data_IF_793701398211
#
_entry.id   IF_793701398211
#
_cell.length_a   1.000
_cell.length_b   1.000
_cell.length_c   1.000
_cell.angle_alpha   90.00
_cell.angle_beta   90.00
_cell.angle_gamma   90.00
#
_symmetry.space_group_name_H-M   'P 1'
#
loop_
_entity.id
_entity.type
_entity.pdbx_description
1 polymer ?
#
# COMPACT_ATOMS: atom_id res chain seq x y z
N UNK A 1 2.07 -9.03 -27.05
CA UNK A 1 3.16 -8.41 -26.13
C UNK A 1 2.00 -7.21 -25.09
N UNK A 2 1.63 -6.01 -26.52
CA UNK A 2 0.91 -5.04 -25.81
C UNK A 2 -0.30 -5.50 -24.76
N UNK A 3 -1.34 -6.60 -25.10
CA UNK A 3 -2.16 -6.52 -23.70
C UNK A 3 -1.89 -7.05 -22.84
N UNK A 4 -0.54 -7.32 -22.46
CA UNK A 4 -0.48 -8.07 -20.86
C UNK A 4 -0.01 -6.80 -20.06
N UNK A 5 0.75 -5.93 -21.33
CA UNK A 5 1.33 -4.52 -20.66
C UNK A 5 0.08 -3.75 -20.05
N UNK A 6 -0.84 -3.71 -20.53
CA UNK A 6 -2.06 -2.95 -20.44
C UNK A 6 -2.88 -3.36 -19.74
N UNK A 7 -3.25 -4.36 -19.79
CA UNK A 7 -3.76 -5.44 -18.36
C UNK A 7 -3.11 -5.10 -16.90
N UNK A 8 -1.86 -5.23 -17.24
CA UNK A 8 -0.84 -5.01 -15.59
C UNK A 8 -1.19 -3.48 -15.38
N UNK A 9 -1.30 -2.27 -16.23
CA UNK A 9 -1.33 -0.94 -15.29
C UNK A 9 -2.52 -0.78 -15.66
N UNK A 10 -3.69 -1.35 -15.76
CA UNK A 10 -4.59 -1.06 -15.74
C UNK A 10 -4.90 -1.92 -14.49
N UNK A 11 -4.31 -3.03 -14.01
CA UNK A 11 -4.72 -3.77 -12.70
C UNK A 11 -3.85 -2.87 -11.60
N UNK A 12 -2.90 -1.90 -11.80
CA UNK A 12 -2.12 -1.10 -11.32
C UNK A 12 -3.21 -0.47 -10.89
N UNK A 13 -3.60 0.61 -11.62
CA UNK A 13 -4.33 1.64 -11.60
C UNK A 13 -5.22 1.75 -10.93
N UNK A 14 -6.18 0.56 -11.32
CA UNK A 14 -7.10 0.16 -10.38
C UNK A 14 -7.18 -0.14 -8.77
N UNK A 15 -5.82 -0.94 -8.85
CA UNK A 15 -5.52 -1.18 -7.32
C UNK A 15 -5.00 0.01 -6.58
N UNK A 16 -4.70 1.07 -7.10
CA UNK A 16 -3.92 2.68 -6.42
C UNK A 16 -5.40 3.19 -6.38
N UNK A 17 -6.49 2.84 -7.13
CA UNK A 17 -7.68 3.73 -6.63
C UNK A 17 -8.38 3.05 -5.49
N UNK A 18 -8.47 2.01 -5.55
CA UNK A 18 -8.91 1.14 -4.32
C UNK A 18 -8.63 1.20 -3.27
N UNK A 19 -7.22 1.12 -3.22
CA UNK A 19 -6.20 1.48 -2.41
C UNK A 19 -6.68 2.85 -1.37
N UNK A 20 -6.44 3.80 -1.70
CA UNK A 20 -6.63 5.06 -1.73
C UNK A 20 -8.53 5.42 -1.18
N UNK A 21 -9.00 5.00 -2.04
CA UNK A 21 -10.87 5.20 -1.29
C UNK A 21 -11.17 4.72 -0.13
N UNK A 22 -10.54 2.87 0.38
CA UNK A 22 -10.28 2.55 1.17
C UNK A 22 -9.98 3.07 2.30
N UNK A 23 -8.79 3.71 2.12
CA UNK A 23 -7.85 4.76 3.46
C UNK A 23 -8.40 5.48 4.11
N UNK A 24 -9.22 6.15 2.79
CA UNK A 24 -9.84 7.49 2.45
C UNK A 24 -11.33 7.05 3.95
N UNK A 25 -11.76 5.81 2.97
CA UNK A 25 -13.18 6.15 3.81
C UNK A 25 -12.61 4.97 5.61
N UNK A 26 -11.43 4.52 5.89
CA UNK A 26 -11.77 3.88 7.42
C UNK A 26 -11.05 4.80 8.02
N UNK A 27 -10.28 5.95 7.20
CA UNK A 27 -10.10 7.43 8.04
C UNK A 27 -11.30 8.26 8.40
N UNK A 28 -12.01 8.22 7.67
CA UNK A 28 -13.05 9.21 7.62
C UNK A 28 -14.52 8.40 8.57
N UNK A 29 -14.21 7.37 8.79
CA UNK A 29 -15.63 6.35 9.29
C UNK A 29 -14.80 5.97 10.68
N UNK A 30 -13.45 5.60 11.03
CA UNK A 30 -13.18 5.05 12.45
C UNK A 30 -12.20 5.64 13.02
N UNK A 31 -11.75 6.01 14.24
CA UNK A 31 -11.37 6.44 15.39
C UNK A 31 -9.92 5.29 15.08
N UNK A 32 -8.47 5.92 15.50
CA UNK A 32 -7.58 5.25 15.56
C UNK A 32 -7.57 4.03 16.46
N UNK A 33 -7.56 3.15 16.04
CA UNK A 33 -7.04 1.71 16.70
C UNK A 33 -8.73 1.02 17.11
N UNK A 34 -9.82 1.56 16.38
CA UNK A 34 -10.49 0.52 16.24
C UNK A 34 -10.94 -0.11 15.64
N UNK A 35 -11.79 -1.24 15.82
CA UNK A 35 -11.63 -2.56 14.96
C UNK A 35 -13.13 -3.00 15.12
N UNK A 36 -13.56 -3.63 14.11
CA UNK A 36 -15.13 -3.68 13.32
C UNK A 36 -14.26 -5.09 13.01
N UNK A 37 -15.45 -5.75 13.21
CA UNK A 37 -15.20 -7.33 13.09
C UNK A 37 -15.96 -8.14 11.92
N UNK A 38 -15.59 -8.06 10.35
CA UNK A 38 -16.39 -8.52 9.25
C UNK A 38 -16.66 -10.00 9.47
N UNK A 39 -16.48 -11.27 10.08
CA UNK A 39 -16.16 -12.70 10.35
C UNK A 39 -15.82 -12.45 11.63
N UNK A 40 -16.78 -12.77 12.56
CA UNK A 40 -16.39 -13.14 13.87
C UNK A 40 -15.80 -14.03 14.13
N UNK A 41 -14.60 -13.92 14.37
CA UNK A 41 -13.80 -14.92 14.78
C UNK A 41 -12.52 -15.20 14.14
N UNK A 42 -12.69 -14.81 12.97
CA UNK A 42 -11.27 -15.01 12.19
C UNK A 42 -10.98 -13.28 11.13
N UNK A 43 -11.84 -12.52 11.15
CA UNK A 43 -11.30 -11.23 10.21
C UNK A 43 -11.91 -9.58 10.99
N UNK A 44 -11.10 -9.64 11.24
CA UNK A 44 -11.44 -7.64 11.63
C UNK A 44 -10.83 -6.47 10.96
N UNK A 45 -11.44 -5.52 10.59
CA UNK A 45 -10.85 -4.37 10.17
C UNK A 45 -10.66 -3.41 11.23
N UNK A 46 -9.31 -3.24 11.34
CA UNK A 46 -8.89 -2.54 12.49
C UNK A 46 -7.94 -1.07 11.80
N UNK A 47 -8.21 0.27 12.06
CA UNK A 47 -7.86 1.39 11.54
C UNK A 47 -6.30 1.48 12.74
N UNK A 48 -5.14 1.06 12.13
CA UNK A 48 -3.76 1.01 12.46
C UNK A 48 -2.88 2.37 11.40
N UNK A 49 -2.21 3.44 11.66
CA UNK A 49 -1.44 4.04 11.08
C UNK A 49 0.00 3.55 11.30
N UNK A 50 0.27 2.82 10.24
CA UNK A 50 2.30 2.43 10.14
C UNK A 50 2.78 3.29 9.99
N UNK A 51 3.73 3.77 10.88
CA UNK A 51 5.00 5.06 11.32
C UNK A 51 6.42 4.19 10.47
N UNK A 52 6.13 2.80 10.83
CA UNK A 52 7.89 1.84 10.14
C UNK A 52 7.35 1.25 9.17
N UNK A 53 7.90 0.10 8.52
CA UNK A 53 7.60 -0.93 8.03
C UNK A 53 6.99 -1.82 8.93
N UNK A 54 7.28 -3.55 8.57
CA UNK A 54 7.29 -4.78 9.03
C UNK A 54 7.80 -4.81 10.66
N UNK A 55 7.40 -4.93 11.33
CA UNK A 55 7.70 -4.81 13.07
C UNK A 55 8.27 -3.25 13.36
N UNK A 56 7.78 -2.42 12.81
CA UNK A 56 8.34 -0.70 13.22
C UNK A 56 9.19 -0.77 12.87
N UNK A 57 10.00 -1.15 11.84
CA UNK A 57 11.34 -0.89 11.48
C UNK A 57 11.32 0.13 11.13
N UNK A 58 12.31 0.83 11.57
CA UNK A 58 13.05 2.65 11.17
C UNK A 58 11.33 3.68 11.88
N UNK A 59 10.42 2.94 12.46
CA UNK A 59 9.55 4.33 12.96
C UNK A 59 9.84 5.18 13.92
N UNK A 60 11.30 5.21 14.69
CA UNK A 60 11.55 6.25 15.17
C UNK A 60 12.52 7.37 14.35
N UNK A 61 12.78 6.70 12.96
CA UNK A 61 14.12 7.17 12.27
C UNK A 61 13.63 8.94 11.78
N UNK A 62 14.29 9.53 11.92
CA UNK A 62 13.74 11.22 11.48
C UNK A 62 13.84 10.95 9.84
N UNK A 63 14.52 10.74 9.16
CA UNK A 63 14.88 10.36 7.87
C UNK A 63 13.95 8.85 7.18
N UNK A 64 13.01 8.27 7.99
CA UNK A 64 12.19 7.30 7.15
C UNK A 64 11.36 7.52 6.50
N UNK A 65 10.48 9.20 6.36
CA UNK A 65 9.96 8.98 5.06
C UNK A 65 10.48 9.39 3.64
N UNK A 66 11.81 9.97 4.01
CA UNK A 66 12.32 10.44 2.23
C UNK A 66 13.29 8.63 2.33
N UNK A 67 13.20 8.33 3.18
CA UNK A 67 14.23 6.36 3.14
C UNK A 67 12.85 5.59 2.15
N UNK A 68 11.91 5.72 2.66
CA UNK A 68 10.94 4.67 2.11
C UNK A 68 10.26 5.28 0.49
N UNK A 69 10.32 6.64 0.60
CA UNK A 69 9.86 6.95 -0.92
C UNK A 69 10.87 6.86 -1.83
N UNK A 70 12.02 6.95 -1.45
CA UNK A 70 13.04 6.55 -2.04
C UNK A 70 12.84 5.11 -2.75
N UNK A 71 12.96 4.37 -1.65
CA UNK A 71 13.34 2.83 -2.13
C UNK A 71 11.54 2.21 -2.42
N UNK A 72 10.80 3.11 -2.59
CA UNK A 72 9.44 2.60 -3.14
C UNK A 72 9.73 3.21 -5.16
N UNK A 73 9.76 4.41 -4.64
CA UNK A 73 10.69 4.59 -6.73
C UNK A 73 11.85 3.81 -7.23
N UNK A 74 12.48 3.49 -6.47
CA UNK A 74 13.68 2.58 -7.27
C UNK A 74 13.29 1.19 -7.63
N UNK A 75 12.12 0.59 -6.82
CA UNK A 75 11.57 -0.58 -6.35
C UNK A 75 10.59 -0.60 -7.89
N UNK A 76 10.03 0.52 -8.32
CA UNK A 76 9.12 0.86 -9.19
C UNK A 76 10.00 0.71 -10.52
N UNK A 77 10.42 1.63 -10.42
CA UNK A 77 11.58 1.49 -11.41
C UNK A 77 12.17 0.39 -12.17
N UNK A 78 12.59 -0.66 -10.98
CA UNK A 78 13.13 -1.72 -11.44
C UNK A 78 12.24 -2.63 -11.84
N UNK A 79 10.90 -2.98 -11.31
CA UNK A 79 9.95 -3.35 -11.76
C UNK A 79 9.26 -2.81 -13.32
N UNK A 80 9.19 -1.60 -13.76
CA UNK A 80 9.27 -1.27 -15.01
C UNK A 80 9.82 -1.54 -16.10
N UNK A 81 11.35 -1.64 -15.49
CA UNK A 81 12.62 -2.08 -16.49
C UNK A 81 12.14 -3.88 -16.26
N UNK A 82 12.04 -4.31 -15.89
CA UNK A 82 12.13 -5.66 -15.93
C UNK A 82 10.88 -6.28 -16.70
N UNK A 83 9.52 -5.68 -16.53
CA UNK A 83 8.50 -5.63 -17.03
C UNK A 83 8.76 -5.60 -18.78
N UNK A 84 9.48 -4.40 -19.09
CA UNK A 84 10.07 -4.23 -20.30
C UNK A 84 10.77 -5.54 -21.11
N UNK A 85 11.58 -5.94 -20.30
CA UNK A 85 12.48 -6.98 -20.92
C UNK A 85 11.72 -8.02 -21.25
N UNK A 86 10.66 -8.31 -20.44
CA UNK A 86 9.59 -10.00 -20.76
C UNK A 86 8.66 -9.54 -21.55
#
# INVERSE_FOLDING_TARGET
MKSRHTLFTVIVFVGIVIDQITKIIVDRSMQLFDSIPIVDGFFNLTYVRNKGAAFSFLSHASWRLPFFICVSIIAAAVILIAFRKL
#
